data_IF_123637169974
#
_entry.id   IF_123637169974
#
_cell.length_a   1.000
_cell.length_b   1.000
_cell.length_c   1.000
_cell.angle_alpha   90.00
_cell.angle_beta   90.00
_cell.angle_gamma   90.00
#
_symmetry.space_group_name_H-M   'P 1'
#
loop_
_entity.id
_entity.type
_entity.pdbx_description
1 polymer ?
#
# COMPACT_ATOMS: atom_id res chain seq x y z
N UNK A 1 3.90 1.48 -29.61
CA UNK A 1 3.82 0.65 -30.36
C UNK A 1 2.01 0.57 -31.33
N UNK A 2 1.01 0.19 -30.55
CA UNK A 2 -0.29 0.65 -30.77
C UNK A 2 -0.47 1.80 -31.96
N UNK A 3 -0.12 3.13 -31.02
CA UNK A 3 -0.34 4.47 -31.69
C UNK A 3 0.36 4.44 -32.70
N UNK A 4 1.74 4.31 -32.66
CA UNK A 4 2.29 4.19 -33.77
C UNK A 4 2.31 3.61 -35.14
N UNK A 5 1.77 2.28 -34.94
CA UNK A 5 1.19 1.55 -35.74
C UNK A 5 -0.57 2.20 -36.50
N UNK A 6 -1.19 2.61 -35.99
CA UNK A 6 -2.15 3.30 -36.23
C UNK A 6 -1.87 4.59 -36.82
N UNK A 7 -0.87 5.45 -36.94
CA UNK A 7 -0.76 6.55 -37.50
C UNK A 7 -0.27 5.97 -38.83
N UNK A 8 0.70 4.78 -39.49
CA UNK A 8 1.28 4.41 -40.34
C UNK A 8 0.00 3.74 -41.25
N UNK A 9 0.31 4.66 -42.64
CA UNK A 9 -0.84 4.36 -43.37
C UNK A 9 -0.48 3.05 -44.29
N UNK A 10 1.19 2.27 -44.03
CA UNK A 10 1.11 0.92 -45.16
C UNK A 10 1.27 -0.12 -44.53
N UNK A 11 0.53 -0.05 -43.13
CA UNK A 11 0.37 -1.07 -42.18
C UNK A 11 -1.78 -1.61 -42.33
N UNK A 12 -1.37 -2.48 -42.89
CA UNK A 12 -2.71 -2.64 -42.90
C UNK A 12 -3.24 -4.45 -41.94
N UNK A 13 -1.86 -4.79 -41.66
CA UNK A 13 -2.53 -6.38 -40.85
C UNK A 13 -1.19 -6.15 -39.91
N UNK A 14 -1.99 -6.55 -38.82
CA UNK A 14 -0.98 -7.12 -37.07
C UNK A 14 -1.20 -8.61 -37.30
N UNK A 15 -0.03 -9.25 -37.91
CA UNK A 15 0.36 -10.70 -37.44
C UNK A 15 0.52 -11.22 -35.87
N UNK A 16 -0.07 -11.86 -35.49
CA UNK A 16 0.08 -12.77 -34.10
C UNK A 16 0.06 -13.90 -34.44
N UNK A 17 0.88 -14.77 -33.37
CA UNK A 17 0.82 -16.10 -33.60
C UNK A 17 -0.38 -16.58 -32.89
N UNK A 18 -0.96 -15.95 -31.56
CA UNK A 18 -2.54 -16.67 -31.50
C UNK A 18 -3.20 -15.01 -30.85
N UNK A 19 -4.54 -15.02 -30.67
CA UNK A 19 -4.59 -13.60 -29.96
C UNK A 19 -4.59 -13.75 -28.83
N UNK A 20 -4.41 -14.32 -27.52
CA UNK A 20 -3.90 -14.04 -26.31
C UNK A 20 -2.30 -13.38 -26.45
N UNK A 21 -1.82 -13.73 -27.43
CA UNK A 21 -0.28 -12.76 -27.82
C UNK A 21 -0.74 -11.41 -28.04
N UNK A 22 -1.90 -11.02 -28.49
CA UNK A 22 -2.19 -9.58 -28.91
C UNK A 22 -2.27 -8.64 -27.63
N UNK A 23 -3.68 -9.48 -26.89
CA UNK A 23 -3.07 -9.05 -25.59
C UNK A 23 -4.18 -10.01 -24.85
N UNK A 24 -3.72 -10.06 -23.10
CA UNK A 24 -4.01 -10.14 -22.40
C UNK A 24 -5.24 -10.10 -21.69
N UNK A 25 -6.03 -8.95 -22.06
CA UNK A 25 -7.21 -8.25 -21.20
C UNK A 25 -8.16 -8.47 -22.35
N UNK A 26 -9.10 -9.36 -21.98
CA UNK A 26 -10.27 -9.55 -23.06
C UNK A 26 -11.10 -8.32 -24.08
N UNK A 27 -11.51 -7.29 -22.75
CA UNK A 27 -12.09 -6.16 -23.32
C UNK A 27 -10.95 -5.28 -24.06
N UNK A 28 -10.01 -4.91 -23.33
CA UNK A 28 -9.43 -4.59 -23.98
C UNK A 28 -8.96 -4.44 -25.24
N UNK A 29 -8.41 -5.63 -25.59
CA UNK A 29 -8.04 -6.36 -26.74
C UNK A 29 -9.83 -5.78 -27.75
N UNK A 30 -10.42 -6.33 -27.41
CA UNK A 30 -11.99 -5.96 -28.41
C UNK A 30 -11.89 -4.44 -29.09
N UNK A 31 -11.58 -3.73 -27.62
CA UNK A 31 -12.00 -2.49 -27.88
C UNK A 31 -10.93 -2.02 -28.93
N UNK A 32 -9.35 -2.29 -28.70
CA UNK A 32 -8.22 -2.33 -29.80
C UNK A 32 -8.29 -2.56 -30.71
N UNK A 33 -9.13 -3.97 -30.99
CA UNK A 33 -8.97 -4.22 -32.27
C UNK A 33 -9.92 -3.83 -33.01
N UNK A 34 -11.31 -3.33 -32.24
CA UNK A 34 -11.97 -2.07 -32.83
C UNK A 34 -11.69 -1.13 -33.41
N UNK A 35 -10.64 -0.53 -32.51
CA UNK A 35 -10.11 0.99 -33.34
C UNK A 35 -9.33 0.63 -34.00
N UNK A 36 -8.26 -0.12 -34.62
CA UNK A 36 -7.53 -0.78 -35.53
C UNK A 36 -8.48 -0.56 -36.61
N UNK A 37 -9.22 -1.85 -36.41
CA UNK A 37 -10.69 -2.05 -38.01
C UNK A 37 -11.03 -0.98 -38.14
N UNK A 38 -11.89 0.23 -37.22
CA UNK A 38 -11.63 1.61 -38.10
C UNK A 38 -10.84 2.30 -38.89
N UNK A 39 -9.52 1.86 -38.39
CA UNK A 39 -8.26 2.88 -39.35
C UNK A 39 -7.92 1.89 -40.30
N UNK A 40 -8.62 0.46 -40.87
CA UNK A 40 -8.52 -0.14 -42.27
C UNK A 40 -7.31 -1.32 -41.97
N UNK A 41 -7.14 -1.31 -40.16
CA UNK A 41 -5.95 -2.12 -39.87
C UNK A 41 -6.56 -3.56 -39.34
N UNK A 42 -6.27 -4.92 -40.05
CA UNK A 42 -6.55 -6.19 -39.24
C UNK A 42 -6.05 -6.90 -38.48
N UNK A 43 -6.26 -7.34 -37.42
CA UNK A 43 -5.37 -8.33 -36.65
C UNK A 43 -5.70 -9.55 -37.36
N UNK A 44 -4.63 -10.28 -37.17
CA UNK A 44 -4.76 -11.73 -37.80
C UNK A 44 -3.98 -12.67 -37.21
N UNK A 45 -4.41 -13.59 -36.58
CA UNK A 45 -3.98 -14.69 -35.94
C UNK A 45 -3.39 -16.22 -36.71
N UNK A 46 -1.78 -16.50 -36.19
CA UNK A 46 -1.32 -17.59 -37.55
C UNK A 46 -1.95 -18.92 -36.84
N UNK A 47 -2.64 -19.47 -35.62
CA UNK A 47 -2.90 -20.43 -35.62
C UNK A 47 -4.87 -20.68 -35.08
N UNK A 48 -5.23 -19.24 -35.59
CA UNK A 48 -6.52 -19.55 -35.02
C UNK A 48 -7.30 -18.27 -36.28
N UNK A 49 -7.51 -19.21 -37.32
CA UNK A 49 -8.35 -18.89 -38.45
C UNK A 49 -9.25 -18.36 -38.16
N UNK A 50 -9.72 -17.20 -38.66
CA UNK A 50 -10.93 -16.18 -38.73
C UNK A 50 -10.86 -15.20 -40.04
N UNK A 51 -12.05 -14.84 -40.00
CA UNK A 51 -11.93 -13.87 -41.65
C UNK A 51 -12.75 -12.83 -40.13
N UNK A 52 -11.73 -12.01 -40.52
CA UNK A 52 -12.31 -10.79 -40.08
C UNK A 52 -12.86 -9.82 -40.43
N UNK A 53 -13.40 -9.82 -41.93
CA UNK A 53 -14.19 -9.11 -42.74
C UNK A 53 -15.83 -9.46 -42.47
N UNK A 54 -16.28 -11.01 -42.70
CA UNK A 54 -17.09 -11.49 -42.38
C UNK A 54 -17.31 -11.31 -40.74
N UNK A 55 -19.06 -11.41 -40.39
CA UNK A 55 -20.24 -10.96 -39.21
C UNK A 55 -19.83 -12.12 -38.42
N UNK A 56 -19.73 -13.11 -38.94
CA UNK A 56 -19.08 -14.68 -37.99
C UNK A 56 -17.98 -14.94 -37.58
N UNK A 57 -16.58 -14.43 -38.39
CA UNK A 57 -15.39 -14.32 -38.02
C UNK A 57 -15.43 -13.32 -36.93
N UNK A 58 -15.90 -12.26 -36.87
CA UNK A 58 -15.46 -10.97 -35.96
C UNK A 58 -16.62 -11.01 -34.65
N UNK A 59 -17.41 -12.19 -34.83
CA UNK A 59 -17.78 -12.50 -33.38
C UNK A 59 -17.05 -13.61 -32.67
N UNK A 60 -16.59 -14.77 -33.81
CA UNK A 60 -16.21 -16.13 -33.43
C UNK A 60 -14.55 -15.19 -32.64
N UNK A 61 -13.95 -14.14 -32.87
CA UNK A 61 -12.93 -13.74 -32.63
C UNK A 61 -12.96 -12.67 -31.20
N UNK A 62 -14.22 -12.05 -31.09
CA UNK A 62 -14.69 -11.60 -29.80
C UNK A 62 -14.84 -12.45 -29.20
N UNK A 63 -15.52 -13.99 -29.24
CA UNK A 63 -16.02 -14.97 -27.74
C UNK A 63 -14.02 -15.17 -28.03
N UNK A 64 -13.14 -15.64 -28.41
CA UNK A 64 -11.87 -16.01 -28.21
C UNK A 64 -11.09 -15.60 -27.25
N UNK A 65 -11.44 -13.88 -27.48
CA UNK A 65 -10.94 -13.07 -26.81
C UNK A 65 -11.66 -12.56 -25.36
N UNK A 66 -13.02 -13.20 -24.79
CA UNK A 66 -13.98 -13.69 -23.63
C UNK A 66 -13.01 -14.81 -23.32
N UNK A 67 -13.03 -15.72 -23.89
CA UNK A 67 -12.79 -17.38 -23.62
C UNK A 67 -11.09 -16.99 -23.04
N UNK A 68 -10.11 -16.57 -23.46
CA UNK A 68 -9.28 -16.33 -23.00
C UNK A 68 -9.32 -15.18 -21.63
N UNK A 69 -9.87 -14.65 -21.72
CA UNK A 69 -10.52 -13.60 -20.27
C UNK A 69 -10.26 -14.28 -19.36
N UNK A 70 -11.58 -15.50 -19.92
CA UNK A 70 -12.52 -16.22 -18.73
C UNK A 70 -11.07 -17.23 -18.28
N UNK A 71 -10.09 -17.71 -19.10
CA UNK A 71 -9.15 -18.62 -18.14
C UNK A 71 -8.12 -17.71 -17.72
N UNK A 72 -7.70 -16.81 -18.11
CA UNK A 72 -6.50 -15.68 -17.37
C UNK A 72 -7.56 -15.37 -16.02
N UNK A 73 -8.55 -15.37 -15.43
CA UNK A 73 -9.32 -15.24 -14.07
C UNK A 73 -9.65 -16.66 -13.62
N UNK A 74 -9.63 -17.82 -13.95
CA UNK A 74 -9.90 -18.85 -13.97
C UNK A 74 -8.16 -19.61 -13.26
N UNK A 75 -7.35 -19.01 -13.86
CA UNK A 75 -5.68 -19.26 -13.51
C UNK A 75 -5.29 -18.64 -11.97
N UNK A 76 -5.78 -17.37 -12.26
CA UNK A 76 -6.07 -16.30 -11.21
C UNK A 76 -6.40 -16.53 -9.79
N UNK A 77 -7.72 -17.27 -9.78
CA UNK A 77 -8.30 -17.87 -8.70
C UNK A 77 -7.61 -19.22 -8.15
N UNK A 78 -7.11 -19.88 -9.23
CA UNK A 78 -6.25 -21.37 -8.79
C UNK A 78 -4.79 -20.58 -7.91
N UNK A 79 -4.37 -19.74 -8.64
CA UNK A 79 -3.10 -19.08 -7.93
C UNK A 79 -3.62 -18.90 -6.44
N UNK A 80 -4.22 -17.48 -6.54
CA UNK A 80 -4.86 -17.20 -4.96
C UNK A 80 -5.28 -18.07 -3.88
N UNK A 81 -6.12 -19.28 -4.13
CA UNK A 81 -6.40 -20.36 -3.58
C UNK A 81 -5.09 -21.60 -2.94
N UNK A 82 -4.40 -21.53 -4.01
CA UNK A 82 -3.18 -22.37 -3.35
C UNK A 82 -1.99 -21.22 -2.86
N UNK A 83 -2.07 -19.97 -3.07
CA UNK A 83 -1.22 -19.21 -2.00
C UNK A 83 -2.03 -18.61 -0.40
N UNK A 84 -3.55 -18.82 -0.39
CA UNK A 84 -4.27 -18.71 0.69
C UNK A 84 -3.97 -20.02 1.76
N UNK A 85 -4.13 -21.44 0.81
CA UNK A 85 -3.92 -22.74 1.28
C UNK A 85 -2.21 -22.79 2.11
N UNK A 86 -1.52 -22.37 0.60
CA UNK A 86 -0.10 -22.43 1.63
C UNK A 86 -0.12 -21.82 2.95
N UNK A 87 -0.41 -20.62 2.83
CA UNK A 87 -0.63 -19.77 4.45
C UNK A 87 -1.14 -20.23 5.51
N UNK A 88 -2.18 -21.17 5.46
CA UNK A 88 -3.00 -21.57 6.05
C UNK A 88 -1.78 -23.28 6.61
N UNK A 89 -1.28 -23.56 6.12
CA UNK A 89 -1.01 -24.31 6.43
C UNK A 89 0.60 -23.97 6.91
N UNK A 90 0.41 -23.12 7.38
CA UNK A 90 1.73 -22.23 7.97
C UNK A 90 2.69 -22.03 7.45
N UNK A 91 2.98 -21.93 5.75
CA UNK A 91 4.01 -21.95 4.97
C UNK A 91 4.12 -20.64 4.07
N UNK A 92 5.27 -19.99 4.06
CA UNK A 92 5.52 -18.74 3.15
C UNK A 92 5.65 -18.85 1.87
N UNK A 93 4.54 -18.42 0.91
CA UNK A 93 4.53 -18.56 -0.45
C UNK A 93 5.62 -17.36 -0.95
N UNK A 94 5.90 -16.61 -0.85
CA UNK A 94 6.91 -15.70 -1.40
C UNK A 94 7.72 -15.31 -0.77
N UNK A 95 8.55 -13.96 -1.72
CA UNK A 95 9.88 -13.84 -0.87
C UNK A 95 10.06 -13.90 0.59
N UNK A 96 10.94 -14.27 1.06
CA UNK A 96 11.01 -14.64 2.82
C UNK A 96 11.84 -13.00 3.00
N UNK A 97 10.93 -12.28 4.33
CA UNK A 97 11.07 -11.20 5.01
C UNK A 97 12.67 -11.21 4.88
N UNK A 98 12.55 -9.71 5.23
CA UNK A 98 14.51 -9.51 5.86
C UNK A 98 14.65 -10.52 6.97
N UNK A 99 16.26 -10.80 7.26
CA UNK A 99 16.47 -12.10 7.73
C UNK A 99 16.36 -13.28 7.56
N UNK A 100 15.58 -13.88 6.71
CA UNK A 100 15.37 -14.90 6.55
C UNK A 100 15.75 -15.59 5.49
N UNK A 101 16.13 -16.94 4.89
CA UNK A 101 16.64 -17.63 3.72
C UNK A 101 15.52 -19.06 3.87
N UNK A 102 15.14 -18.93 2.22
CA UNK A 102 14.81 -19.88 2.11
C UNK A 102 15.44 -21.35 1.78
N UNK A 103 15.47 -22.49 2.91
CA UNK A 103 15.94 -23.27 2.07
C UNK A 103 15.12 -24.77 1.52
N UNK A 104 15.46 -25.60 0.79
CA UNK A 104 14.93 -26.38 0.60
C UNK A 104 15.09 -27.92 1.05
N UNK A 105 14.40 -28.38 1.66
CA UNK A 105 14.33 -29.57 2.53
C UNK A 105 13.57 -30.66 2.41
N UNK A 106 14.19 -31.39 0.97
CA UNK A 106 13.10 -32.68 0.08
C UNK A 106 11.70 -32.19 -0.86
N UNK A 107 10.68 -31.90 -0.03
CA UNK A 107 9.68 -31.28 -1.63
C UNK A 107 9.36 -29.83 -0.44
N UNK A 108 9.44 -29.73 0.39
CA UNK A 108 9.17 -28.56 1.39
C UNK A 108 9.99 -27.44 1.16
N UNK A 109 9.84 -26.06 1.40
CA UNK A 109 10.58 -24.98 1.67
C UNK A 109 10.56 -24.43 2.95
N UNK A 110 11.40 -24.38 4.24
CA UNK A 110 11.55 -24.18 5.39
C UNK A 110 12.39 -22.81 5.24
N UNK A 111 12.26 -21.86 5.86
CA UNK A 111 12.54 -20.65 6.45
C UNK A 111 13.36 -20.62 7.63
N UNK A 112 14.38 -20.14 7.56
CA UNK A 112 15.68 -20.16 8.37
C UNK A 112 16.18 -18.75 8.30
N UNK A 113 16.54 -18.67 9.86
CA UNK A 113 16.88 -17.30 10.51
C UNK A 113 18.45 -17.18 9.67
N UNK A 114 18.73 -16.32 8.85
CA UNK A 114 20.23 -16.15 7.91
C UNK A 114 21.15 -14.96 9.31
N UNK A 115 22.58 -14.48 8.57
CA UNK A 115 23.57 -13.85 9.48
C UNK A 115 22.42 -12.00 9.83
N UNK A 116 21.65 -12.02 8.91
CA UNK A 116 21.10 -10.44 9.05
C UNK A 116 19.66 -10.75 9.63
N UNK A 117 19.21 -11.88 10.05
CA UNK A 117 18.19 -11.90 10.53
C UNK A 117 18.89 -12.16 12.44
N UNK A 118 19.97 -12.80 12.64
CA UNK A 118 20.52 -12.76 13.91
C UNK A 118 21.09 -11.32 14.18
N UNK A 119 21.51 -10.24 13.52
CA UNK A 119 21.83 -8.98 13.66
C UNK A 119 20.33 -8.20 14.09
N UNK A 120 19.18 -8.63 13.29
CA UNK A 120 18.16 -7.47 13.38
C UNK A 120 17.41 -8.47 14.83
N UNK A 121 17.90 -9.74 15.06
CA UNK A 121 17.58 -9.92 16.51
C UNK A 121 17.80 -8.72 17.79
N UNK A 122 18.73 -8.42 17.64
CA UNK A 122 19.11 -7.38 18.58
C UNK A 122 18.47 -6.06 18.86
N UNK A 123 17.60 -5.53 16.99
CA UNK A 123 16.77 -4.65 17.68
C UNK A 123 15.28 -4.56 17.76
N UNK A 124 15.39 -6.03 18.71
CA UNK A 124 14.05 -6.19 19.05
C UNK A 124 14.62 -6.09 20.88
N UNK A 125 15.45 -7.42 20.99
CA UNK A 125 15.78 -7.05 22.21
C UNK A 125 16.37 -5.55 22.83
N UNK A 126 16.90 -4.97 22.16
CA UNK A 126 17.56 -3.64 22.18
C UNK A 126 15.88 -3.01 23.01
N UNK A 127 14.90 -2.78 21.96
CA UNK A 127 13.44 -2.27 22.38
C UNK A 127 12.87 -2.75 23.46
N UNK A 128 13.12 -3.76 23.33
CA UNK A 128 12.43 -4.39 24.76
C UNK A 128 13.25 -3.82 25.78
N UNK A 129 14.44 -4.02 26.08
CA UNK A 129 14.93 -4.35 27.55
C UNK A 129 15.74 -2.53 27.44
N UNK A 130 16.29 -1.93 26.62
CA UNK A 130 16.60 -1.00 26.96
C UNK A 130 15.49 0.78 26.95
N UNK A 131 14.75 -0.21 25.71
CA UNK A 131 13.40 0.98 25.12
C UNK A 131 13.69 2.27 24.45
N UNK A 132 14.90 1.67 23.70
CA UNK A 132 15.74 3.24 23.05
C UNK A 132 15.00 2.88 21.67
N UNK A 133 15.24 4.48 21.25
CA UNK A 133 14.32 5.03 20.00
C UNK A 133 14.48 4.20 18.34
N UNK A 134 13.76 4.39 17.70
CA UNK A 134 13.87 3.63 16.07
C UNK A 134 14.78 4.41 15.32
N UNK A 135 15.60 5.17 15.99
CA UNK A 135 16.72 6.06 14.87
C UNK A 135 18.41 5.60 15.41
N UNK A 136 18.15 5.15 17.15
CA UNK A 136 19.27 4.86 17.56
C UNK A 136 19.84 3.66 17.15
N UNK A 137 18.28 2.33 17.25
CA UNK A 137 18.52 0.82 16.17
C UNK A 137 18.58 1.09 15.02
N UNK A 138 18.57 2.36 14.06
CA UNK A 138 18.86 2.01 13.22
C UNK A 138 20.62 1.87 13.07
N UNK A 139 20.71 3.25 14.07
CA UNK A 139 22.29 3.40 13.72
C UNK A 139 23.00 2.17 14.15
N UNK A 140 22.97 1.56 15.62
CA UNK A 140 23.27 0.19 15.82
C UNK A 140 23.56 -0.72 15.26
N UNK A 141 22.73 -0.54 13.95
CA UNK A 141 22.12 -1.95 13.16
C UNK A 141 23.26 -1.43 11.58
N UNK A 142 23.31 -0.09 11.77
CA UNK A 142 24.31 0.22 10.55
C UNK A 142 25.48 -0.52 11.06
N UNK A 143 26.28 -0.31 12.10
CA UNK A 143 27.41 -0.45 12.63
C UNK A 143 27.75 -1.84 12.44
N UNK A 144 26.25 -2.50 12.80
CA UNK A 144 26.85 -4.26 12.88
C UNK A 144 26.56 -4.44 11.32
N UNK A 145 26.83 -4.09 9.98
CA UNK A 145 26.87 -4.38 8.56
C UNK A 145 25.09 -3.93 8.27
N UNK A 146 24.06 -3.87 9.23
CA UNK A 146 22.89 -3.98 8.85
C UNK A 146 22.33 -2.49 8.02
N UNK A 147 22.33 -1.94 7.25
CA UNK A 147 21.38 -0.74 6.73
C UNK A 147 20.17 -1.10 6.15
N UNK A 148 19.24 -0.63 7.35
CA UNK A 148 17.88 -0.37 6.83
C UNK A 148 17.41 1.24 7.37
N UNK A 149 16.37 1.13 6.96
CA UNK A 149 15.65 3.01 6.91
C UNK A 149 14.82 2.58 8.24
N UNK A 150 14.24 3.67 9.40
CA UNK A 150 13.61 3.77 10.09
C UNK A 150 12.08 3.31 9.96
N UNK A 151 11.78 4.02 8.88
CA UNK A 151 9.78 3.11 8.41
C UNK A 151 10.24 1.65 7.76
N UNK A 152 11.45 0.97 7.57
CA UNK A 152 11.37 -0.30 7.10
C UNK A 152 11.71 -1.37 8.83
N UNK A 153 12.32 -0.57 9.94
CA UNK A 153 12.39 -0.89 11.22
C UNK A 153 11.47 -0.95 11.66
N UNK A 154 10.44 -0.14 11.43
CA UNK A 154 9.01 -0.04 11.99
C UNK A 154 8.11 -1.16 11.91
N UNK A 155 8.08 -1.25 10.94
CA UNK A 155 7.41 -2.40 9.92
C UNK A 155 7.74 -3.70 10.43
N UNK A 156 9.43 -3.85 10.54
CA UNK A 156 9.39 -5.16 10.80
C UNK A 156 9.44 -5.51 12.58
N UNK A 157 9.26 -4.47 13.30
CA UNK A 157 9.04 -4.59 14.75
C UNK A 157 7.98 -4.97 14.74
N UNK A 158 7.07 -4.40 14.14
CA UNK A 158 5.26 -4.84 14.27
C UNK A 158 4.72 -6.31 13.39
N UNK A 159 5.69 -6.39 12.65
CA UNK A 159 5.63 -8.03 12.02
C UNK A 159 5.26 -9.35 12.88
N UNK A 160 4.38 -9.66 12.88
CA UNK A 160 4.22 -11.17 13.69
C UNK A 160 4.73 -12.17 13.14
N UNK A 161 5.66 -12.38 11.75
CA UNK A 161 5.91 -12.91 11.56
C UNK A 161 7.44 -13.18 12.29
N UNK A 162 7.93 -12.69 12.75
CA UNK A 162 9.00 -12.51 13.60
C UNK A 162 9.10 -13.58 14.84
N UNK A 163 7.91 -13.60 15.41
CA UNK A 163 7.44 -14.40 16.55
C UNK A 163 6.71 -15.81 16.10
N UNK A 164 6.91 -16.17 14.83
CA UNK A 164 6.49 -17.34 14.39
C UNK A 164 4.64 -17.16 13.96
N UNK A 165 4.63 -16.47 14.01
CA UNK A 165 2.87 -16.28 13.37
C UNK A 165 3.51 -15.49 11.56
N UNK A 166 1.66 -16.05 11.01
CA UNK A 166 1.38 -15.49 9.78
C UNK A 166 0.38 -14.24 9.62
N UNK A 167 0.84 -13.35 9.46
CA UNK A 167 -0.53 -12.25 8.95
C UNK A 167 -0.85 -11.77 8.09
N UNK A 168 -1.63 -11.86 6.88
CA UNK A 168 -1.70 -11.82 5.40
C UNK A 168 -2.63 -11.29 4.99
N UNK A 169 -3.05 -10.76 3.78
CA UNK A 169 -3.91 -9.29 3.22
C UNK A 169 -4.97 -10.84 2.49
N UNK A 170 -4.40 -11.79 2.21
CA UNK A 170 -5.37 -12.85 2.06
C UNK A 170 -5.54 -13.90 3.11
N UNK A 171 -5.90 -13.49 4.24
CA UNK A 171 -6.22 -14.33 5.52
C UNK A 171 -7.02 -13.38 5.76
N UNK A 172 -7.52 -11.96 5.56
CA UNK A 172 -8.24 -11.21 6.00
C UNK A 172 -7.64 -11.16 7.67
N UNK A 173 -8.53 -11.01 8.68
CA UNK A 173 -7.84 -10.77 10.55
C UNK A 173 -7.48 -11.99 10.50
N UNK A 174 -7.37 -13.26 10.34
CA UNK A 174 -6.84 -14.95 10.39
C UNK A 174 -5.04 -14.76 10.59
N UNK A 175 -4.93 -14.96 11.43
CA UNK A 175 -3.81 -15.43 12.32
C UNK A 175 -3.39 -16.45 12.47
N UNK A 176 -2.50 -17.10 11.56
CA UNK A 176 -1.77 -18.45 11.53
C UNK A 176 -0.29 -18.76 12.39
N UNK A 177 -0.09 -20.06 12.75
CA UNK A 177 1.01 -20.49 13.54
C UNK A 177 1.87 -20.62 12.03
N UNK A 178 2.87 -20.10 12.17
CA UNK A 178 3.68 -20.23 10.46
C UNK A 178 5.24 -21.38 11.08
N UNK A 179 4.94 -22.22 10.11
CA UNK A 179 6.29 -22.99 10.03
C UNK A 179 7.92 -22.77 10.15
N UNK A 180 8.31 -20.86 9.96
CA UNK A 180 9.16 -20.56 9.99
C UNK A 180 9.99 -20.82 11.23
N UNK A 181 11.58 -20.84 11.39
CA UNK A 181 12.30 -20.17 12.36
C UNK A 181 11.81 -19.13 13.17
N UNK A 182 11.61 -19.43 14.80
CA UNK A 182 11.08 -18.49 15.27
C UNK A 182 12.54 -17.16 15.66
N UNK A 183 12.27 -15.90 15.11
CA UNK A 183 13.32 -14.73 15.89
C UNK A 183 13.56 -14.78 16.75
N UNK A 184 12.49 -14.12 17.70
CA UNK A 184 12.17 -14.38 19.08
C UNK A 184 11.10 -14.35 19.66
N UNK A 185 10.59 -14.49 20.41
CA UNK A 185 9.95 -15.02 22.00
C UNK A 185 8.63 -13.81 21.40
N UNK A 186 7.42 -14.49 21.83
CA UNK A 186 6.28 -13.72 21.36
C UNK A 186 6.52 -12.57 22.89
N UNK A 187 6.47 -12.77 23.90
CA UNK A 187 6.83 -12.14 24.95
C UNK A 187 7.46 -10.74 24.22
N UNK A 188 8.74 -10.67 24.43
CA UNK A 188 9.74 -10.11 23.70
C UNK A 188 8.97 -8.89 22.60
N UNK A 189 8.54 -9.61 21.41
CA UNK A 189 7.13 -8.91 20.60
C UNK A 189 6.28 -8.27 21.13
N UNK A 190 5.83 -9.23 22.27
CA UNK A 190 4.49 -8.36 22.70
C UNK A 190 5.12 -7.19 23.90
N UNK A 191 6.23 -6.96 24.04
CA UNK A 191 7.18 -5.95 25.34
C UNK A 191 7.35 -5.22 24.08
N UNK A 192 8.17 -4.83 22.49
CA UNK A 192 8.08 -4.22 21.75
C UNK A 192 6.78 -3.63 21.09
N UNK A 193 5.89 -4.21 21.31
CA UNK A 193 4.51 -3.35 20.76
C UNK A 193 4.11 -2.76 21.88
N UNK A 194 3.53 -2.96 22.98
CA UNK A 194 3.16 -2.38 24.46
C UNK A 194 4.43 -1.12 24.14
N UNK A 195 5.36 -1.07 23.89
CA UNK A 195 6.68 0.41 24.43
C UNK A 195 6.14 1.41 23.17
N UNK A 196 5.57 0.50 22.21
CA UNK A 196 5.72 0.64 21.00
C UNK A 196 3.87 2.01 20.30
N UNK A 197 3.32 1.37 21.20
CA UNK A 197 1.86 1.75 21.90
C UNK A 197 1.60 2.63 22.82
N UNK A 198 2.50 2.41 23.98
CA UNK A 198 2.41 3.19 25.50
C UNK A 198 3.07 4.68 25.00
N UNK A 199 4.03 4.82 23.68
CA UNK A 199 4.94 5.99 23.29
C UNK A 199 3.22 6.85 22.62
N UNK A 200 2.29 6.16 22.27
CA UNK A 200 1.15 6.57 21.48
C UNK A 200 -0.13 6.20 22.93
N UNK A 201 -0.17 6.56 24.55
CA UNK A 201 -0.84 7.35 24.74
C UNK A 201 -1.21 8.31 24.06
N UNK A 202 -2.55 8.48 23.56
CA UNK A 202 -2.59 10.27 23.08
C UNK A 202 -2.36 10.42 24.79
N UNK A 203 -1.51 11.64 24.95
CA UNK A 203 -1.86 12.55 25.55
C UNK A 203 -3.44 12.97 25.15
N UNK A 204 -3.73 13.07 26.15
CA UNK A 204 -4.87 14.54 26.12
C UNK A 204 -4.30 15.61 26.10
N UNK A 205 -3.99 15.78 24.54
CA UNK A 205 -3.57 16.90 23.73
C UNK A 205 -4.56 17.95 24.07
N UNK A 206 -4.34 18.49 25.29
CA UNK A 206 -4.76 19.96 25.55
C UNK A 206 -4.26 20.53 24.63
N UNK A 207 -4.59 20.21 23.01
CA UNK A 207 -4.38 20.51 22.01
C UNK A 207 -4.20 22.19 21.56
N UNK A 208 -2.94 23.02 22.38
CA UNK A 208 -3.24 24.62 22.42
C UNK A 208 -4.03 24.79 21.15
N UNK A 209 -4.34 24.28 19.83
CA UNK A 209 -5.15 24.30 18.84
C UNK A 209 -6.50 23.51 18.75
N UNK A 210 -7.02 23.42 19.48
CA UNK A 210 -8.59 22.83 19.20
C UNK A 210 -9.15 22.68 17.96
N UNK A 211 -9.16 24.26 17.32
CA UNK A 211 -9.74 24.17 15.81
C UNK A 211 -8.73 24.13 14.66
N UNK A 212 -7.61 23.32 14.71
CA UNK A 212 -6.56 22.71 14.16
C UNK A 212 -7.35 21.75 12.98
N UNK A 213 -7.27 22.39 11.54
CA UNK A 213 -8.27 21.37 10.64
C UNK A 213 -9.54 21.92 10.84
N UNK A 214 -9.85 22.39 11.54
CA UNK A 214 -11.93 22.56 12.04
C UNK A 214 -11.93 24.00 11.15
N UNK A 215 -10.61 25.20 11.14
CA UNK A 215 -10.63 26.01 10.61
C UNK A 215 -9.98 26.43 8.71
N UNK A 216 -10.82 26.89 8.52
CA UNK A 216 -10.25 27.10 6.51
C UNK A 216 -9.95 28.39 6.30
N UNK A 217 -8.86 28.44 5.26
CA UNK A 217 -8.78 30.10 5.04
C UNK A 217 -9.17 30.46 4.26
N UNK A 218 -9.86 32.02 4.56
CA UNK A 218 -11.05 32.81 3.38
C UNK A 218 -10.11 33.08 2.11
N UNK A 219 -9.14 33.03 1.92
CA UNK A 219 -8.19 33.37 0.67
C UNK A 219 -7.63 32.20 -0.03
N UNK A 220 -7.35 31.07 0.47
CA UNK A 220 -7.09 29.82 -0.71
C UNK A 220 -8.14 28.54 -0.32
N UNK A 221 -8.82 28.17 0.56
CA UNK A 221 -9.65 27.69 0.97
C UNK A 221 -8.93 26.48 1.71
N UNK A 222 -7.52 26.50 1.83
CA UNK A 222 -6.75 25.45 2.71
C UNK A 222 -7.33 25.62 4.23
N UNK A 223 -6.75 24.32 4.87
CA UNK A 223 -7.40 24.62 6.44
C UNK A 223 -5.81 25.23 7.07
N UNK A 224 -5.98 25.86 7.83
CA UNK A 224 -5.02 26.02 8.49
C UNK A 224 -4.70 25.30 10.27
N UNK A 225 -3.56 25.59 10.56
CA UNK A 225 -2.58 24.73 11.40
C UNK A 225 -2.19 25.43 12.60
N UNK A 226 -1.94 25.29 13.74
CA UNK A 226 -1.59 26.19 14.70
C UNK A 226 -0.32 25.81 14.87
N UNK A 227 0.72 26.97 15.56
CA UNK A 227 2.09 27.19 15.99
C UNK A 227 2.13 27.79 17.20
N UNK A 228 3.24 27.92 17.94
CA UNK A 228 3.30 28.78 19.30
C UNK A 228 4.92 29.65 18.77
N UNK A 229 4.67 30.56 18.76
CA UNK A 229 5.37 31.53 19.39
C UNK A 229 6.63 31.65 20.28
N UNK A 230 7.17 31.21 20.26
CA UNK A 230 8.20 30.37 21.89
C UNK A 230 8.50 31.60 22.69
N UNK A 231 9.19 32.85 21.37
CA UNK A 231 9.82 34.33 22.15
C UNK A 231 8.50 35.49 22.75
N UNK A 232 7.26 34.76 22.55
CA UNK A 232 6.55 36.09 22.64
C UNK A 232 5.29 34.86 23.58
N UNK A 233 4.88 34.33 23.42
CA UNK A 233 4.04 32.64 24.74
C UNK A 233 3.15 33.41 23.84
N UNK A 234 2.75 33.35 22.51
CA UNK A 234 1.66 33.52 21.66
C UNK A 234 1.12 32.11 20.42
N UNK A 235 -0.32 32.33 20.64
CA UNK A 235 -0.61 31.23 19.96
C UNK A 235 -0.93 31.93 18.47
N UNK A 236 -0.68 30.83 17.24
CA UNK A 236 -1.36 31.57 16.00
C UNK A 236 -1.86 30.25 14.95
N UNK A 237 -2.54 30.43 14.42
CA UNK A 237 -3.46 29.73 13.14
C UNK A 237 -3.08 30.37 11.81
N UNK A 238 -2.07 29.61 11.04
CA UNK A 238 -1.50 30.03 9.92
C UNK A 238 -2.18 28.72 9.11
N UNK A 239 -1.95 29.85 7.53
CA UNK A 239 -2.06 28.83 6.20
C UNK A 239 -0.78 27.95 5.94
N UNK A 240 -0.91 27.29 5.54
CA UNK A 240 0.32 26.17 4.90
C UNK A 240 0.72 25.86 3.50
N UNK A 241 -0.54 26.59 2.72
CA UNK A 241 -0.39 26.51 1.06
C UNK A 241 0.64 27.17 0.98
N UNK A 242 1.30 26.94 0.10
CA UNK A 242 2.58 27.84 -0.74
C UNK A 242 1.68 29.27 -1.11
N UNK A 243 2.34 30.06 -0.72
CA UNK A 243 2.32 31.21 -1.34
C UNK A 243 1.01 32.32 -0.59
N UNK A 244 0.02 31.39 0.17
CA UNK A 244 -0.73 32.21 1.62
C UNK A 244 -0.04 32.75 2.86
N UNK A 245 -0.12 34.03 2.97
CA UNK A 245 0.20 34.63 4.21
C UNK A 245 -0.50 35.00 4.93
N UNK A 246 -2.32 33.93 4.89
CA UNK A 246 -2.78 33.98 6.01
C UNK A 246 -2.47 33.48 7.46
N UNK A 247 -2.21 34.70 8.46
CA UNK A 247 -2.02 34.37 9.95
C UNK A 247 -2.89 34.81 10.83
N UNK A 248 -3.54 34.02 11.70
CA UNK A 248 -4.69 34.78 12.46
C UNK A 248 -3.82 34.09 13.96
N UNK A 249 -3.81 35.22 15.04
CA UNK A 249 -4.06 34.46 16.49
C UNK A 249 -4.86 33.94 17.13
N UNK A 250 -4.86 33.12 17.78
CA UNK A 250 -5.68 31.62 18.34
C UNK A 250 -6.64 32.94 19.07
N UNK A 251 -6.77 33.78 19.67
CA UNK A 251 -7.63 34.99 20.73
C UNK A 251 -8.34 35.58 19.67
N UNK A 252 -8.11 35.94 18.71
CA UNK A 252 -8.66 36.66 17.91
C UNK A 252 -9.55 35.75 17.21
N UNK A 253 -9.40 34.68 16.54
CA UNK A 253 -10.01 33.84 15.77
C UNK A 253 -11.00 32.82 17.20
N UNK A 254 -11.02 33.07 18.35
CA UNK A 254 -11.96 32.64 19.30
C UNK A 254 -12.72 33.29 19.72
N UNK A 255 -12.56 34.98 19.42
CA UNK A 255 -13.56 35.82 19.84
C UNK A 255 -14.50 35.80 18.41
N UNK A 256 -14.29 35.87 16.97
CA UNK A 256 -14.88 35.58 15.74
C UNK A 256 -15.84 34.75 15.79
N UNK A 257 -15.49 33.03 16.41
CA UNK A 257 -16.50 32.25 16.55
C UNK A 257 -17.43 32.53 17.79
N UNK A 258 -17.00 32.77 19.39
CA UNK A 258 -17.82 33.47 20.01
C UNK A 258 -18.90 34.55 19.62
N UNK A 259 -18.74 35.33 19.01
CA UNK A 259 -19.51 36.28 18.37
C UNK A 259 -20.24 35.54 17.40
N UNK A 260 -20.53 34.90 16.24
CA UNK A 260 -20.91 33.73 15.32
C UNK A 260 -21.69 32.99 16.08
N UNK A 261 -21.30 32.51 17.57
CA UNK A 261 -22.60 31.53 18.42
C UNK A 261 -23.03 33.00 19.08
N UNK A 262 -22.86 33.56 19.48
CA UNK A 262 -23.80 35.04 20.01
C UNK A 262 -24.62 35.45 19.15
N UNK A 263 -24.18 35.51 17.96
CA UNK A 263 -25.34 36.01 16.91
C UNK A 263 -26.76 34.75 15.94
N UNK A 264 -26.06 33.71 16.30
CA UNK A 264 -26.85 32.88 16.04
C UNK A 264 -27.25 32.04 16.59
N UNK A 265 -27.20 31.90 17.76
CA UNK A 265 -28.37 30.97 19.07
C UNK A 265 -29.66 31.52 19.19
N UNK A 266 -30.57 31.27 18.49
CA UNK A 266 -31.99 31.61 19.08
C UNK A 266 -32.13 30.62 20.59
N UNK A 267 -32.14 31.00 21.11
CA UNK A 267 -32.49 30.10 22.39
C UNK A 267 -33.97 30.36 21.95
N UNK A 268 -34.71 28.90 22.18
CA UNK A 268 -36.18 28.53 21.94
C UNK A 268 -36.48 29.30 23.44
N UNK A 269 -37.95 30.08 23.41
CA UNK A 269 -38.62 30.40 24.96
C UNK A 269 -39.36 29.51 24.89
N UNK A 270 -39.11 28.54 26.42
CA UNK A 270 -39.44 28.04 26.99
C UNK A 270 -41.34 27.83 27.24
#
# INVERSE_FOLDING_TARGET
MIAEVARDKEINIILVYSFDRFSRAGYEAMMTKAYLKAKGIYVVSATQATDPDSAAGGFMEDVIFLFNQFENNLRKDKCITGMVECLRNGNWYSKPPLGYDKLKVGREHVLTVNEKGKILRNAFVWKATEGIGDIEIVQRLKGLGLVIDRKHLNKILHNPFYCGFIQHSLLGDEVIKGNQEILIDEATFNKVNGISNAGYEHKEITEPFPLKRHIICSDCGGCLTGYTVKARGRDYYKCNKKGCKSNHSTEKVASEIYQIFLNGYNIPDE
#
